data_IF_739696663940
#
_entry.id   IF_739696663940
#
_cell.length_a   1.000
_cell.length_b   1.000
_cell.length_c   1.000
_cell.angle_alpha   90.00
_cell.angle_beta   90.00
_cell.angle_gamma   90.00
#
_symmetry.space_group_name_H-M   'P 1'
#
loop_
_entity.id
_entity.type
_entity.pdbx_description
1 polymer ?
#
# COMPACT_ATOMS: atom_id res chain seq x y z
N UNK A 1 -10.05 24.74 -28.12
CA UNK A 1 -10.52 23.69 -28.67
C UNK A 1 -10.18 21.60 -28.62
N UNK A 2 -9.80 21.40 -29.17
CA UNK A 2 -8.90 20.31 -29.49
C UNK A 2 -8.29 19.64 -28.55
N UNK A 3 -7.85 20.30 -27.40
CA UNK A 3 -6.98 20.19 -26.53
C UNK A 3 -8.05 19.89 -25.46
N UNK A 4 -9.13 20.34 -25.24
CA UNK A 4 -9.97 20.29 -24.00
C UNK A 4 -11.03 18.84 -24.00
N UNK A 5 -11.36 18.51 -25.40
CA UNK A 5 -11.53 17.28 -25.97
C UNK A 5 -10.89 15.87 -25.89
N UNK A 6 -9.94 16.09 -25.98
CA UNK A 6 -8.59 14.96 -25.95
C UNK A 6 -8.51 14.60 -24.18
N UNK A 7 -8.56 15.81 -23.95
CA UNK A 7 -8.41 15.75 -22.36
C UNK A 7 -9.57 14.66 -21.75
N UNK A 8 -11.19 15.14 -22.31
CA UNK A 8 -12.16 15.08 -21.99
C UNK A 8 -12.20 13.72 -22.20
N UNK A 9 -11.73 12.78 -23.46
CA UNK A 9 -12.18 11.95 -24.28
C UNK A 9 -10.83 10.52 -23.31
N UNK A 10 -9.92 11.04 -22.56
CA UNK A 10 -9.31 10.37 -21.85
C UNK A 10 -9.22 10.62 -20.03
N UNK A 11 -10.19 11.03 -19.57
CA UNK A 11 -10.52 11.47 -18.08
C UNK A 11 -9.96 10.41 -17.58
N UNK A 12 -10.50 9.01 -17.77
CA UNK A 12 -9.63 7.97 -16.57
C UNK A 12 -8.62 7.80 -16.94
N UNK A 13 -7.72 8.42 -17.93
CA UNK A 13 -6.20 7.82 -17.55
C UNK A 13 -5.47 8.90 -16.55
N UNK A 14 -6.15 9.79 -16.07
CA UNK A 14 -5.78 10.58 -14.80
C UNK A 14 -6.77 10.20 -13.87
N UNK A 15 -5.45 10.31 -12.48
CA UNK A 15 -6.00 10.09 -11.20
C UNK A 15 -6.81 11.11 -11.11
N UNK A 16 -7.88 10.72 -10.09
CA UNK A 16 -9.29 11.73 -9.75
C UNK A 16 -8.90 10.95 -8.16
N UNK A 17 -9.77 12.37 -7.36
CA UNK A 17 -10.23 11.94 -5.92
C UNK A 17 -11.10 10.82 -6.03
N UNK A 18 -12.03 10.45 -6.94
CA UNK A 18 -12.80 9.20 -6.92
C UNK A 18 -12.67 8.20 -7.45
N UNK A 19 -11.21 8.05 -8.69
CA UNK A 19 -10.78 7.12 -9.42
C UNK A 19 -9.30 7.19 -8.69
N UNK A 20 -8.96 6.64 -8.08
CA UNK A 20 -7.78 6.55 -7.96
C UNK A 20 -6.97 5.75 -8.31
N UNK A 21 -5.42 5.82 -8.96
CA UNK A 21 -4.64 5.00 -9.87
C UNK A 21 -5.16 3.35 -9.36
N UNK A 22 -5.73 2.25 -10.15
CA UNK A 22 -6.00 1.06 -9.71
C UNK A 22 -4.84 0.00 -10.02
N UNK A 23 -4.36 -0.66 -9.41
CA UNK A 23 -3.39 -1.93 -9.77
C UNK A 23 -3.06 -1.96 -11.15
N UNK A 24 -1.73 -2.10 -11.63
CA UNK A 24 -1.71 -2.64 -13.37
C UNK A 24 -1.52 -3.54 -12.86
N UNK A 25 -2.56 -4.28 -13.78
CA UNK A 25 -2.74 -5.88 -14.48
C UNK A 25 -1.94 -6.77 -14.66
N UNK A 26 -1.45 -8.23 -13.56
CA UNK A 26 -0.14 -8.57 -14.76
C UNK A 26 1.44 -8.59 -14.11
N UNK A 27 1.76 -7.00 -13.65
CA UNK A 27 2.67 -6.77 -13.27
C UNK A 27 3.03 -7.21 -11.62
N UNK A 28 2.30 -8.59 -10.95
CA UNK A 28 2.33 -8.59 -9.74
C UNK A 28 4.24 -9.03 -8.90
N UNK A 29 5.02 -7.98 -8.17
CA UNK A 29 6.10 -8.52 -7.69
C UNK A 29 6.15 -10.00 -7.11
N UNK A 30 6.54 -11.10 -7.13
CA UNK A 30 6.86 -12.12 -6.52
C UNK A 30 8.71 -11.97 -6.31
N UNK A 31 8.48 -11.88 -4.85
CA UNK A 31 9.79 -11.58 -3.94
C UNK A 31 9.77 -12.93 -3.02
N UNK A 32 10.66 -13.90 -3.27
CA UNK A 32 10.86 -15.10 -2.88
C UNK A 32 12.39 -14.52 -1.87
N UNK A 33 12.51 -15.34 -0.76
CA UNK A 33 13.81 -15.34 0.03
C UNK A 33 14.63 -16.37 -0.50
N UNK A 34 15.76 -15.67 -0.55
CA UNK A 34 17.06 -16.83 -0.79
C UNK A 34 17.82 -17.41 -0.25
N UNK A 35 16.70 -18.44 1.33
CA UNK A 35 16.97 -18.44 2.25
C UNK A 35 15.95 -19.25 2.45
N UNK A 36 16.01 -21.04 3.25
CA UNK A 36 15.17 -21.90 3.51
C UNK A 36 15.41 -21.77 5.31
N UNK A 37 14.19 -22.15 5.85
CA UNK A 37 13.38 -21.79 7.24
C UNK A 37 14.77 -22.56 8.08
N UNK A 38 14.84 -22.17 8.93
CA UNK A 38 14.07 -21.06 10.04
C UNK A 38 14.75 -19.48 9.45
N UNK A 39 13.58 -19.01 8.75
CA UNK A 39 14.32 -17.71 8.75
C UNK A 39 14.62 -16.90 9.73
N UNK A 40 15.64 -15.86 9.63
CA UNK A 40 15.71 -15.01 10.90
C UNK A 40 14.97 -14.26 11.46
N UNK A 41 15.17 -14.96 12.91
CA UNK A 41 14.22 -14.65 14.24
C UNK A 41 13.51 -13.01 13.73
N UNK A 42 12.45 -12.70 13.79
CA UNK A 42 11.28 -12.06 13.42
C UNK A 42 12.11 -10.36 14.05
N UNK A 43 12.99 -9.66 13.05
CA UNK A 43 12.85 -8.29 13.16
C UNK A 43 11.70 -7.51 13.80
N UNK A 44 11.32 -7.92 15.15
CA UNK A 44 10.13 -7.11 15.25
C UNK A 44 11.55 -5.95 15.91
N UNK A 45 11.53 -4.94 15.41
CA UNK A 45 12.07 -3.85 15.78
C UNK A 45 10.11 -3.12 16.60
N UNK A 46 10.19 -2.45 17.66
CA UNK A 46 9.41 -1.85 18.75
C UNK A 46 9.29 -0.40 17.80
N UNK A 47 8.23 0.05 17.20
CA UNK A 47 7.80 1.66 16.27
C UNK A 47 8.56 2.37 17.04
N UNK A 48 9.21 3.28 16.34
CA UNK A 48 10.22 4.41 17.15
C UNK A 48 8.70 5.36 17.42
N UNK A 49 8.89 6.16 18.91
CA UNK A 49 8.24 7.25 19.16
C UNK A 49 8.12 8.29 18.27
N UNK A 50 6.73 8.37 18.24
CA UNK A 50 6.08 9.11 17.45
C UNK A 50 5.46 10.63 18.09
N UNK A 51 5.49 11.64 17.78
CA UNK A 51 4.92 13.27 18.63
C UNK A 51 3.45 13.15 18.15
N UNK A 52 2.10 13.32 18.93
CA UNK A 52 1.25 13.23 18.83
C UNK A 52 0.54 14.13 17.49
N UNK A 53 1.20 14.75 16.73
CA UNK A 53 0.69 15.93 16.10
C UNK A 53 1.38 15.11 14.73
N UNK A 54 2.53 13.72 14.82
CA UNK A 54 2.88 13.29 13.74
C UNK A 54 1.99 12.09 13.58
N UNK A 55 1.80 11.62 14.43
CA UNK A 55 0.37 10.14 14.40
C UNK A 55 -0.86 11.04 14.53
N UNK A 56 -1.47 11.63 14.14
CA UNK A 56 -2.59 12.31 14.26
C UNK A 56 -2.43 12.55 12.30
N UNK A 57 -1.55 12.80 12.05
CA UNK A 57 -1.38 13.02 10.12
C UNK A 57 -1.03 12.12 9.74
N UNK A 58 -0.01 10.77 9.97
CA UNK A 58 0.10 9.35 9.92
C UNK A 58 -1.27 8.69 9.49
N UNK A 59 -1.88 8.61 10.65
CA UNK A 59 -3.43 7.84 10.60
C UNK A 59 -4.21 8.13 9.42
N UNK A 60 -4.27 9.53 9.41
CA UNK A 60 -4.81 10.03 8.44
C UNK A 60 -4.58 9.55 6.89
N UNK A 61 -3.46 9.48 6.64
CA UNK A 61 -2.65 8.84 5.56
C UNK A 61 -2.76 7.15 5.60
N UNK A 62 -2.79 6.68 7.01
CA UNK A 62 -2.80 5.17 6.68
C UNK A 62 -4.29 4.82 6.11
N UNK A 63 -5.02 5.71 6.68
CA UNK A 63 -6.78 5.16 6.25
C UNK A 63 -6.91 5.65 5.05
N UNK A 64 -6.39 6.56 4.53
CA UNK A 64 -6.09 6.98 2.63
C UNK A 64 -5.80 5.18 1.75
N UNK A 65 -4.64 5.04 2.48
CA UNK A 65 -3.59 4.00 2.28
C UNK A 65 -4.71 2.55 2.21
N UNK A 66 -5.74 2.55 3.54
CA UNK A 66 -6.48 0.95 3.68
C UNK A 66 -7.72 1.68 2.76
N UNK A 67 -8.55 2.44 2.07
CA UNK A 67 -9.08 3.01 1.85
C UNK A 67 -9.12 2.30 0.18
N UNK A 68 -7.83 2.39 -0.31
CA UNK A 68 -7.48 2.48 -1.51
C UNK A 68 -6.92 1.01 -2.02
N UNK A 69 -6.49 0.46 -0.98
CA UNK A 69 -6.49 -0.89 -0.76
C UNK A 69 -4.77 -1.32 -1.03
N UNK A 70 -4.35 -0.49 -0.74
CA UNK A 70 -2.83 -0.59 -0.99
C UNK A 70 -2.13 -0.84 0.24
N UNK A 71 -2.63 -1.31 1.41
CA UNK A 71 -2.29 -1.49 2.17
C UNK A 71 -2.78 -2.35 2.81
N UNK A 72 -3.05 -3.38 3.12
CA UNK A 72 -4.14 -4.75 4.30
C UNK A 72 -3.12 -4.56 6.14
N UNK A 73 -4.70 -4.97 6.51
CA UNK A 73 -4.34 -5.25 8.28
C UNK A 73 -3.95 -6.90 7.83
N UNK A 74 -3.06 -7.56 8.89
CA UNK A 74 -2.75 -9.34 9.03
C UNK A 74 -2.86 -9.08 10.21
N UNK A 75 -3.38 -10.14 10.60
CA UNK A 75 -3.60 -10.61 11.67
C UNK A 75 -1.80 -11.23 12.36
N UNK A 76 -1.67 -11.34 13.78
CA UNK A 76 -0.78 -11.78 14.22
C UNK A 76 0.04 -12.84 14.18
N UNK A 77 -0.76 -14.32 13.94
CA UNK A 77 -0.41 -15.04 13.43
C UNK A 77 -1.02 -15.59 11.71
N UNK A 78 -1.36 -14.53 10.73
CA UNK A 78 -1.28 -14.61 9.63
C UNK A 78 0.18 -15.32 8.47
N UNK A 79 0.04 -15.85 8.11
CA UNK A 79 1.26 -16.42 6.73
C UNK A 79 0.74 -15.30 5.43
N UNK A 80 1.56 -14.58 5.81
CA UNK A 80 1.48 -13.57 4.69
C UNK A 80 2.19 -14.10 3.11
N UNK A 81 1.94 -14.53 2.07
CA UNK A 81 2.87 -14.48 1.27
C UNK A 81 2.92 -13.13 0.53
N UNK A 82 4.75 -12.69 0.49
CA UNK A 82 5.40 -11.79 0.95
C UNK A 82 5.47 -10.34 -0.56
N UNK A 83 4.02 -10.88 -1.47
CA UNK A 83 3.89 -10.14 -2.37
C UNK A 83 2.35 -9.29 -2.36
N UNK A 84 2.35 -8.65 -1.21
CA UNK A 84 1.33 -7.61 -0.28
C UNK A 84 1.71 -6.82 0.48
N UNK A 85 1.94 -5.70 0.16
CA UNK A 85 2.69 -4.62 1.43
C UNK A 85 1.68 -4.78 2.77
N UNK A 86 2.32 -4.97 3.83
CA UNK A 86 1.02 -5.13 4.98
C UNK A 86 1.70 -4.12 6.30
N UNK A 87 0.32 -3.80 7.15
CA UNK A 87 1.13 -3.52 8.75
C UNK A 87 0.86 -4.12 9.20
N UNK A 88 1.37 -4.44 10.22
CA UNK A 88 1.35 -5.56 11.66
C UNK A 88 0.58 -4.78 12.22
N UNK A 89 -0.16 -5.40 13.32
CA UNK A 89 -1.13 -4.22 14.16
C UNK A 89 -0.73 -5.89 15.41
#
# INVERSE_FOLDING_TARGET
NELSSLLYDHKGAFASDTEPPGPIIGHKADSILNIDRPYPPLLRIPAYPTSPKSRETLETHLKELLDLGVIGKVGHNEEVELTTPVTVA
#
